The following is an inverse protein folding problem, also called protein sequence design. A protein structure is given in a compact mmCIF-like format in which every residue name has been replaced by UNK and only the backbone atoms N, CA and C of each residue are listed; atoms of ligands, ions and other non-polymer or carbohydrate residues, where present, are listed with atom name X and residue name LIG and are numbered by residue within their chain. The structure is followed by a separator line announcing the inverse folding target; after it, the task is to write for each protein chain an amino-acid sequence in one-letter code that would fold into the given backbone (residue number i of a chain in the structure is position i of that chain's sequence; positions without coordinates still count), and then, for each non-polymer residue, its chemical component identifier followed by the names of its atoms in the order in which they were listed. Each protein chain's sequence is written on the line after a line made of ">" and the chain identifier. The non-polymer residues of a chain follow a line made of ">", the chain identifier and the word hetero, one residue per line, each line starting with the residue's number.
data_IF_743222230441
#
_entry.id   IF_743222230441
#
_cell.length_a   1.000
_cell.length_b   1.000
_cell.length_c   1.000
_cell.angle_alpha   90.00
_cell.angle_beta   90.00
_cell.angle_gamma   90.00
#
_symmetry.space_group_name_H-M   'P 1'
#
loop_
_entity.id
_entity.type
_entity.pdbx_description
1 polymer ?
#
# COMPACT_ATOMS: atom_id res chain seq x y z
N UNK A 1 10.12 0.38 12.46
CA UNK A 1 10.80 0.25 11.83
C UNK A 1 10.53 -1.28 10.29
N UNK A 2 10.68 -1.22 9.67
CA UNK A 2 11.18 -2.21 8.11
C UNK A 2 11.78 -2.89 8.52
N UNK A 3 11.60 -4.18 9.01
CA UNK A 3 12.95 -5.70 9.02
C UNK A 3 13.95 -5.40 7.50
N UNK A 4 13.39 -5.44 6.40
CA UNK A 4 13.86 -5.08 5.08
C UNK A 4 13.60 -3.50 4.29
N UNK A 5 14.65 -3.13 3.84
CA UNK A 5 14.32 -1.82 3.14
C UNK A 5 14.03 -1.80 1.77
N UNK A 6 13.83 -2.93 1.47
CA UNK A 6 13.01 -3.74 0.47
C UNK A 6 12.70 -5.17 0.46
N UNK A 7 11.14 -5.43 -0.53
CA UNK A 7 10.84 -6.80 -0.16
C UNK A 7 9.55 -6.70 -0.98
N UNK A 8 9.36 -8.27 -2.32
CA UNK A 8 8.00 -8.21 -2.35
C UNK A 8 7.09 -9.24 -1.60
N UNK A 9 6.41 -9.01 -1.17
CA UNK A 9 5.29 -9.47 0.18
C UNK A 9 4.23 -10.49 -1.08
N UNK A 10 3.98 -11.63 -0.55
CA UNK A 10 2.88 -12.36 -1.42
C UNK A 10 2.28 -13.30 0.03
N UNK A 11 1.08 -13.18 -0.45
CA UNK A 11 0.05 -14.09 0.05
C UNK A 11 -1.58 -14.21 -0.45
N UNK A 12 -2.13 -14.50 0.19
CA UNK A 12 -3.63 -14.57 0.07
C UNK A 12 -4.53 -13.82 0.47
N UNK A 13 -5.47 -13.38 -0.22
CA UNK A 13 -6.49 -12.02 0.48
C UNK A 13 -8.32 -12.55 0.26
N UNK A 14 -8.32 -12.75 1.32
CA UNK A 14 -9.85 -12.80 1.15
C UNK A 14 -11.07 -12.14 1.96
N UNK A 15 -12.24 -11.91 1.02
CA UNK A 15 -12.55 -10.46 1.42
C UNK A 15 -14.34 -11.21 2.52
N UNK A 16 -14.45 -10.55 3.11
CA UNK A 16 -15.69 -10.80 4.00
C UNK A 16 -16.78 -9.16 3.52
N UNK A 17 -17.42 -9.66 2.59
CA UNK A 17 -18.60 -8.62 2.33
C UNK A 17 -19.72 -8.09 3.53
N UNK A 18 -19.51 -8.80 4.61
CA UNK A 18 -20.85 -8.01 5.42
C UNK A 18 -20.05 -7.02 6.38
N UNK A 19 -18.54 -7.20 6.63
CA UNK A 19 -17.89 -6.44 7.40
C UNK A 19 -16.59 -5.42 6.34
N UNK A 20 -17.38 -5.56 4.81
CA UNK A 20 -16.08 -4.77 4.02
C UNK A 20 -14.85 -4.73 4.66
N UNK A 21 -14.06 -6.08 4.77
CA UNK A 21 -12.83 -5.79 5.44
C UNK A 21 -12.67 -7.24 4.70
N UNK A 22 -11.28 -7.52 4.45
CA UNK A 22 -10.29 -8.25 4.08
C UNK A 22 -9.59 -9.02 4.65
N UNK A 23 -9.05 -10.20 4.89
CA UNK A 23 -8.19 -10.81 5.62
C UNK A 23 -7.03 -11.61 4.55
N UNK A 24 -5.59 -11.53 5.14
CA UNK A 24 -4.25 -12.43 4.24
C UNK A 24 -4.16 -13.26 5.01
N UNK A 25 -3.55 -14.34 4.08
CA UNK A 25 -3.49 -15.65 4.90
C UNK A 25 -2.51 -15.89 4.02
N UNK A 26 -1.60 -16.99 4.21
CA UNK A 26 -0.19 -17.30 3.69
C UNK A 26 -0.33 -18.52 3.25
N UNK A 27 -1.85 -19.30 3.33
CA UNK A 27 -1.87 -20.42 3.35
C UNK A 27 -3.14 -20.19 2.25
N UNK A 28 -2.90 -20.76 0.90
CA UNK A 28 -4.28 -20.72 -0.37
C UNK A 28 -5.39 -21.35 0.14
N UNK A 29 -6.76 -20.70 0.24
CA UNK A 29 -7.92 -21.15 0.61
C UNK A 29 -9.23 -21.05 -0.41
N UNK A 30 -10.17 -21.53 -0.53
CA UNK A 30 -11.40 -21.20 -1.80
C UNK A 30 -11.69 -19.83 -1.57
N UNK A 31 -11.76 -19.13 -2.68
CA UNK A 31 -12.10 -18.08 -3.08
C UNK A 31 -11.21 -16.86 -2.45
N UNK A 32 -9.95 -17.22 -1.91
CA UNK A 32 -8.66 -16.80 -1.70
C UNK A 32 -7.98 -15.95 -3.20
N UNK A 33 -7.99 -14.79 -2.90
CA UNK A 33 -6.96 -13.87 -4.51
C UNK A 33 -5.64 -14.27 -4.18
N UNK A 34 -4.50 -14.75 -4.72
CA UNK A 34 -3.47 -14.36 -4.65
C UNK A 34 -2.90 -13.04 -4.80
N UNK A 35 -2.04 -12.06 -3.88
CA UNK A 35 -1.62 -10.75 -3.71
C UNK A 35 -0.37 -10.95 -4.05
N UNK A 36 0.46 -9.97 -4.63
CA UNK A 36 1.77 -9.54 -4.38
C UNK A 36 1.99 -7.76 -4.13
N UNK A 37 2.48 -7.30 -3.26
CA UNK A 37 3.28 -6.17 -2.97
C UNK A 37 4.50 -5.98 -2.71
N UNK A 38 4.98 -4.99 -3.18
CA UNK A 38 6.37 -4.42 -3.43
C UNK A 38 6.98 -3.54 -3.05
N UNK A 39 7.04 -3.23 -1.75
CA UNK A 39 7.94 -2.04 -1.30
C UNK A 39 9.32 -1.65 -0.90
N UNK A 40 10.03 -0.42 -1.03
CA UNK A 40 10.74 0.11 -1.16
C UNK A 40 10.88 1.41 0.28
N UNK A 41 11.47 1.40 1.22
CA UNK A 41 12.11 2.17 2.12
C UNK A 41 12.68 3.16 1.60
N UNK A 42 11.54 4.52 1.66
CA UNK A 42 12.20 5.62 1.39
C UNK A 42 13.44 6.76 2.27
N UNK A 43 12.79 6.55 3.86
CA UNK A 43 12.99 7.55 4.58
C UNK A 43 12.25 6.79 5.94
N UNK A 44 13.19 6.58 6.85
CA UNK A 44 12.73 6.33 8.55
C UNK A 44 12.73 7.28 9.06
N UNK A 45 11.90 7.42 10.05
CA UNK A 45 11.87 8.59 11.55
C UNK A 45 11.74 7.24 12.50
N UNK A 46 11.75 7.91 13.65
CA UNK A 46 11.54 7.13 14.97
C UNK A 46 10.90 6.21 15.04
N UNK A 47 9.71 6.42 14.44
CA UNK A 47 8.45 5.61 14.71
C UNK A 47 7.89 5.05 13.52
N UNK A 48 8.21 5.98 12.45
CA UNK A 48 7.62 5.99 11.20
C UNK A 48 8.61 5.46 9.50
N UNK A 49 7.76 4.81 9.30
CA UNK A 49 8.78 4.92 7.63
C UNK A 49 7.97 5.31 6.49
N UNK A 50 8.48 5.85 5.80
CA UNK A 50 8.00 6.18 4.09
C UNK A 50 8.33 5.41 3.24
N UNK A 51 7.70 4.62 2.80
CA UNK A 51 7.34 3.61 1.60
C UNK A 51 6.77 3.97 0.31
N UNK A 52 7.89 3.97 -0.90
CA UNK A 52 7.21 3.86 -1.96
C UNK A 52 6.74 2.07 -2.21
N UNK A 53 5.24 1.89 -2.64
CA UNK A 53 4.60 0.54 -2.84
C UNK A 53 4.37 0.41 -3.93
N UNK A 54 4.50 -0.68 -4.99
CA UNK A 54 4.46 -1.11 -6.05
C UNK A 54 3.59 -2.61 -6.11
N UNK A 55 1.92 -2.45 -6.60
CA UNK A 55 0.87 -3.19 -6.60
C UNK A 55 1.12 -4.07 -7.59
N UNK A 56 1.83 -5.45 -8.00
CA UNK A 56 1.99 -6.28 -8.48
C UNK A 56 0.36 -7.04 -8.89
N UNK A 57 -0.63 -6.68 -8.23
CA UNK A 57 -1.74 -6.84 -8.16
C UNK A 57 -2.57 -6.02 -7.64
N UNK A 58 -4.26 -5.77 -7.62
CA UNK A 58 -4.61 -4.67 -7.34
C UNK A 58 -6.02 -4.99 -6.75
N UNK A 59 -5.94 -5.56 -5.31
CA UNK A 59 -7.06 -6.59 -4.79
C UNK A 59 -7.49 -5.62 -3.47
N UNK A 60 -8.92 -4.92 -3.57
CA UNK A 60 -9.41 -4.71 -2.59
C UNK A 60 -8.80 -4.27 -1.47
N UNK A 61 -8.56 -3.32 -0.99
CA UNK A 61 -7.92 -2.48 0.56
C UNK A 61 -6.02 -3.82 0.74
N UNK A 62 -5.58 -3.92 -0.66
CA UNK A 62 -4.04 -5.09 -0.32
C UNK A 62 -3.46 -4.05 0.07
N UNK A 63 -2.80 -2.65 -0.04
CA UNK A 63 -1.54 -2.49 0.78
C UNK A 63 -2.00 -2.43 2.11
N UNK A 64 -3.12 -1.45 2.31
CA UNK A 64 -3.62 -1.47 4.03
C UNK A 64 -3.47 -2.65 4.60
N UNK A 65 -4.28 -3.99 3.83
CA UNK A 65 -4.40 -5.33 4.84
C UNK A 65 -3.21 -6.00 4.84
N UNK A 66 -2.16 -6.03 4.06
CA UNK A 66 -0.86 -6.52 3.60
C UNK A 66 0.33 -6.24 4.65
N UNK A 67 0.35 -4.93 4.91
CA UNK A 67 1.43 -4.37 5.21
C UNK A 67 0.91 -4.45 7.07
N UNK A 68 -0.48 -4.34 7.29
CA UNK A 68 -0.60 -4.23 8.39
C UNK A 68 -0.52 -5.76 8.88
N UNK A 69 -0.49 -6.84 7.79
CA UNK A 69 -0.45 -8.82 8.24
C UNK A 69 0.92 -8.40 8.95
N UNK A 70 1.87 -7.76 8.36
CA UNK A 70 3.20 -8.31 8.57
C UNK A 70 3.24 -7.02 10.05
N UNK A 71 2.96 -6.88 10.79
CA UNK A 71 2.92 -5.73 11.98
C UNK A 71 2.75 -4.03 11.47
N UNK A 72 3.10 -3.76 10.65
CA UNK A 72 3.53 -2.34 10.09
C UNK A 72 2.12 -1.94 9.33
N UNK A 73 1.16 -1.47 9.76
CA UNK A 73 0.05 -0.70 9.10
C UNK A 73 0.06 0.80 8.53
N UNK A 74 -0.42 1.03 8.04
CA UNK A 74 -0.85 2.36 7.49
C UNK A 74 -0.92 3.08 8.76
N UNK A 75 -0.05 4.49 8.61
CA UNK A 75 -0.82 5.64 9.84
C UNK A 75 -1.86 6.22 9.31
N UNK A 76 -3.32 6.39 10.39
CA UNK A 76 -4.20 6.95 9.93
C UNK A 76 -5.20 6.28 9.95
N UNK A 77 -4.85 4.71 9.56
CA UNK A 77 -5.65 3.69 9.18
C UNK A 77 -6.65 3.23 10.62
N UNK A 78 -8.02 3.98 10.14
CA UNK A 78 -9.10 3.25 11.35
C UNK A 78 -9.63 1.79 11.24
N UNK A 79 -9.37 1.18 9.97
CA UNK A 79 -9.90 -0.16 9.82
C UNK A 79 -8.63 -1.55 10.15
N UNK A 80 -7.18 -1.27 9.85
CA UNK A 80 -6.21 -2.01 9.50
C UNK A 80 -5.24 -2.07 10.95
N UNK A 81 -5.16 -0.52 11.53
CA UNK A 81 -4.08 0.15 12.14
C UNK A 81 -4.86 0.19 13.49
N UNK A 82 -3.87 0.36 14.68
CA UNK A 82 -4.19 0.60 15.77
C UNK A 82 -4.36 2.13 15.96
N UNK A 83 -5.49 2.38 16.77
CA UNK A 83 -6.15 3.31 17.50
C UNK A 83 -5.17 4.77 17.95
N UNK A 84 -4.00 3.56 18.70
CA UNK A 84 -3.44 4.26 19.87
C UNK A 84 -2.24 5.31 18.69
N UNK A 85 -1.93 4.31 17.82
CA UNK A 85 -1.12 5.11 16.35
C UNK A 85 -1.78 6.28 16.11
N UNK A 86 -2.98 5.91 15.63
CA UNK A 86 -3.41 6.85 14.62
C UNK A 86 -3.91 8.44 15.61
N UNK A 87 -3.80 8.08 16.59
CA UNK A 87 -4.37 9.43 17.74
C UNK A 87 -2.76 10.24 17.62
N UNK A 88 -1.91 9.22 18.12
CA UNK A 88 -0.60 9.81 17.88
C UNK A 88 -0.45 10.78 16.57
N UNK A 89 -0.17 10.22 15.58
CA UNK A 89 -0.42 11.00 14.21
C UNK A 89 -1.42 12.74 13.84
N UNK A 90 -2.86 12.05 14.62
CA UNK A 90 -3.53 12.76 14.24
C UNK A 90 -4.19 13.10 12.74
N UNK A 91 -4.23 11.89 11.98
CA UNK A 91 -4.64 11.33 10.73
C UNK A 91 -5.67 11.01 11.00
N UNK A 92 -6.84 11.14 10.32
CA UNK A 92 -8.14 10.61 10.36
C UNK A 92 -8.20 9.71 9.12
N UNK A 93 -7.34 9.78 8.30
CA UNK A 93 -7.64 8.71 6.88
C UNK A 93 -6.04 8.50 7.14
N UNK A 94 -6.24 7.07 6.61
CA UNK A 94 -4.84 5.82 5.63
C UNK A 94 -3.65 6.92 5.33
N UNK A 95 -2.82 7.02 5.81
CA UNK A 95 -1.74 8.15 4.67
C UNK A 95 -1.05 6.70 3.83
N UNK A 96 -1.67 7.05 2.71
CA UNK A 96 -1.97 6.31 1.73
C UNK A 96 -1.74 7.13 0.43
N UNK A 97 -1.13 7.64 -0.86
CA UNK A 97 -1.48 8.20 -1.98
C UNK A 97 -1.25 7.20 -3.41
N UNK A 98 -2.06 7.92 -4.24
CA UNK A 98 -1.78 6.83 -5.44
C UNK A 98 -0.61 8.34 -5.76
N UNK A 99 0.06 7.86 -6.25
CA UNK A 99 2.12 8.88 -6.31
C UNK A 99 2.13 8.80 -8.11
N UNK A 100 2.47 7.33 -8.14
CA UNK A 100 2.83 7.17 -9.80
C UNK A 100 2.37 5.70 -10.42
N UNK A 101 2.19 6.52 -11.44
CA UNK A 101 1.10 5.94 -12.66
C UNK A 101 2.22 5.58 -13.90
N UNK A 102 2.61 4.25 -14.18
CA UNK A 102 3.13 3.53 -15.70
C UNK A 102 2.34 3.04 -16.42
N UNK A 103 1.84 3.28 -17.83
CA UNK A 103 1.48 2.79 -18.74
C UNK A 103 2.57 1.48 -19.27
N UNK A 104 2.39 0.18 -19.24
CA UNK A 104 3.47 -0.49 -19.96
C UNK A 104 2.63 -1.57 -20.58
N UNK A 105 2.33 -1.69 -22.06
CA UNK A 105 1.05 -2.64 -22.97
C UNK A 105 1.72 -3.85 -23.12
N UNK A 106 1.57 -5.02 -22.49
CA UNK A 106 2.34 -6.52 -23.01
C UNK A 106 1.50 -7.12 -24.05
N UNK A 107 0.75 -6.05 -25.05
CA UNK A 107 0.13 -6.55 -26.57
C UNK A 107 -0.74 -5.39 -26.95
N UNK A 108 -0.68 -5.43 -28.25
CA UNK A 108 -1.10 -3.96 -29.03
C UNK A 108 -2.50 -3.39 -28.38
N UNK A 109 -2.36 -2.04 -28.25
CA UNK A 109 -3.46 -1.38 -27.21
C UNK A 109 -3.62 -0.74 -28.19
N UNK A 110 -3.27 -0.80 -29.54
CA UNK A 110 -4.56 0.35 -29.92
C UNK A 110 -4.17 1.50 -30.26
N UNK A 111 -5.42 2.67 -30.05
CA UNK A 111 -5.30 3.70 -30.27
C UNK A 111 -4.76 4.73 -28.89
N UNK A 112 -4.88 3.40 -27.42
CA UNK A 112 -3.87 4.05 -25.76
C UNK A 112 -2.42 3.78 -26.24
N UNK A 113 -1.64 3.19 -27.62
CA UNK A 113 -0.59 3.16 -27.69
C UNK A 113 0.41 4.43 -27.25
N UNK A 114 0.14 5.52 -27.99
CA UNK A 114 0.91 6.65 -27.45
C UNK A 114 0.93 6.54 -25.76
N UNK A 115 0.57 5.59 -24.94
CA UNK A 115 0.50 5.52 -23.47
C UNK A 115 1.43 5.04 -23.10
N UNK A 116 1.67 4.21 -23.95
CA UNK A 116 2.95 2.92 -23.78
C UNK A 116 4.53 3.84 -23.27
N UNK A 117 5.04 3.09 -22.00
CA UNK A 117 6.02 3.58 -21.28
C UNK A 117 6.05 5.32 -20.73
N UNK A 118 4.53 5.80 -20.65
CA UNK A 118 4.52 7.09 -20.42
C UNK A 118 4.14 6.50 -18.95
N UNK A 119 4.73 7.87 -17.76
CA UNK A 119 4.81 7.49 -16.75
C UNK A 119 4.47 8.97 -16.02
N UNK A 120 3.05 9.19 -15.05
CA UNK A 120 2.63 10.05 -14.40
C UNK A 120 3.29 10.34 -12.71
N UNK A 121 3.46 11.03 -12.21
CA UNK A 121 3.71 11.36 -10.96
C UNK A 121 2.97 12.51 -10.72
N UNK A 122 2.04 12.17 -9.16
CA UNK A 122 1.49 12.93 -8.25
C UNK A 122 2.36 13.92 -8.16
N UNK A 123 1.97 15.30 -8.13
CA UNK A 123 3.30 17.02 -7.75
C UNK A 123 2.71 16.83 -5.98
N UNK A 124 2.06 16.39 -5.28
CA UNK A 124 1.63 16.41 -3.99
C UNK A 124 1.34 15.43 -3.44
N UNK A 125 1.76 14.80 -2.09
CA UNK A 125 1.32 13.77 -1.54
C UNK A 125 1.34 14.21 0.14
N UNK A 126 -0.09 14.55 0.58
CA UNK A 126 -0.52 15.06 1.57
C UNK A 126 0.08 15.07 2.73
N UNK A 127 0.59 13.89 3.21
CA UNK A 127 1.45 13.56 4.26
C UNK A 127 2.57 13.81 4.38
N UNK A 128 3.18 14.24 3.56
CA UNK A 128 4.93 14.04 3.17
C UNK A 128 5.50 15.53 4.54
N UNK A 129 4.26 16.65 4.28
CA UNK A 129 4.87 18.03 4.97
C UNK A 129 5.07 17.48 6.99
N UNK A 130 3.25 16.55 6.75
CA UNK A 130 3.62 16.11 8.42
C UNK A 130 4.78 15.07 8.59
N UNK A 131 5.28 14.04 8.16
CA UNK A 131 6.13 13.32 8.22
C UNK A 131 7.67 13.98 8.05
N UNK A 132 7.36 14.65 7.45
CA UNK A 132 8.93 15.56 7.36
C UNK A 132 9.37 16.22 9.20
N UNK A 133 8.11 16.87 9.67
CA UNK A 133 7.92 17.15 10.88
C UNK A 133 8.48 15.87 12.17
N UNK A 134 8.31 14.88 11.79
CA UNK A 134 8.31 13.37 13.00
C UNK A 134 9.62 13.38 13.06
N UNK A 135 10.04 13.17 14.55
CA UNK A 135 11.61 12.87 14.59
C UNK A 135 11.96 11.21 14.95
#
# INVERSE_FOLDING_TARGET
>A
HMEKREATLTGYLEKNESQNRVYISQKPSPGAKSIKTRYRVLQEKKRFSLLEVELLTGRTHQIRAHLASIGHPLAGDGKYGSNALNRETGFRYQALCSYKLRFRFTTPAGILEPLNGQEFTAKDVWFLKDFETWE
#
